data_IF_010122557498
#
_entry.id   IF_010122557498
#
_cell.length_a   1.000
_cell.length_b   1.000
_cell.length_c   1.000
_cell.angle_alpha   90.00
_cell.angle_beta   90.00
_cell.angle_gamma   90.00
#
_symmetry.space_group_name_H-M   'P 1'
#
loop_
_entity.id
_entity.type
_entity.pdbx_description
1 polymer ?
#
# COMPACT_ATOMS: atom_id res chain seq x y z
N UNK A 1 9.78 -1.80 10.31
CA UNK A 1 10.62 -3.26 10.02
C UNK A 1 11.41 -2.99 8.64
N UNK A 2 12.58 -3.07 8.88
CA UNK A 2 12.96 -2.58 7.29
C UNK A 2 12.72 -3.14 6.07
N UNK A 3 11.93 -1.97 4.95
CA UNK A 3 11.26 -2.33 3.92
C UNK A 3 12.31 -3.73 2.94
N UNK A 4 11.54 -4.46 2.86
CA UNK A 4 12.03 -6.10 2.03
C UNK A 4 12.29 -5.52 0.54
N UNK A 5 13.42 -6.12 0.36
CA UNK A 5 13.39 -6.08 -1.56
C UNK A 5 12.52 -5.80 -2.45
N UNK A 6 11.59 -6.72 -2.17
CA UNK A 6 10.40 -6.63 -2.85
C UNK A 6 9.88 -5.44 -3.15
N UNK A 7 10.00 -5.13 -1.85
CA UNK A 7 9.23 -3.88 -1.48
C UNK A 7 9.89 -2.60 -2.36
N UNK A 8 11.27 -2.69 -2.20
CA UNK A 8 12.26 -1.52 -2.92
C UNK A 8 11.75 -1.71 -4.34
N UNK A 9 12.01 -2.81 -4.99
CA UNK A 9 12.01 -2.75 -6.44
C UNK A 9 10.28 -2.39 -6.58
N UNK A 10 9.40 -2.19 -5.81
CA UNK A 10 8.24 -2.09 -6.13
C UNK A 10 8.06 -0.50 -6.27
N UNK A 11 8.74 -0.04 -5.39
CA UNK A 11 8.86 1.48 -4.87
C UNK A 11 9.73 1.98 -6.04
N UNK A 12 10.45 1.55 -6.85
CA UNK A 12 11.25 2.06 -7.75
C UNK A 12 10.34 1.87 -9.28
N UNK A 13 9.34 0.79 -9.41
CA UNK A 13 8.55 0.84 -10.24
C UNK A 13 7.80 1.87 -10.23
N UNK A 14 7.37 2.40 -9.21
CA UNK A 14 6.33 3.58 -9.00
C UNK A 14 7.47 5.22 -9.75
N UNK A 15 8.67 4.98 -8.78
CA UNK A 15 9.63 6.06 -9.49
C UNK A 15 9.96 5.70 -11.43
N UNK A 16 9.77 5.15 -11.48
CA UNK A 16 9.64 4.87 -13.03
C UNK A 16 9.06 5.21 -13.80
N UNK A 17 7.58 5.09 -13.84
CA UNK A 17 6.12 4.86 -13.73
C UNK A 17 5.92 6.33 -14.15
N UNK A 18 5.65 7.10 -13.16
CA UNK A 18 5.76 8.54 -12.34
C UNK A 18 6.44 9.46 -13.36
N UNK A 19 6.13 10.46 -14.15
CA UNK A 19 6.74 10.85 -14.60
C UNK A 19 6.90 12.64 -14.18
N UNK A 20 5.77 13.16 -13.76
CA UNK A 20 5.99 14.19 -12.92
C UNK A 20 5.41 13.81 -11.59
N UNK A 21 6.73 14.17 -11.05
CA UNK A 21 6.34 14.25 -9.18
C UNK A 21 5.74 14.99 -8.67
N UNK A 22 5.55 16.11 -9.24
CA UNK A 22 4.59 17.37 -8.71
C UNK A 22 2.98 17.02 -8.40
N UNK A 23 2.78 16.49 -9.71
CA UNK A 23 0.99 16.25 -9.76
C UNK A 23 1.00 14.63 -10.30
N UNK A 24 0.17 14.07 -9.66
CA UNK A 24 -0.05 12.77 -9.51
C UNK A 24 -1.35 12.61 -10.59
N UNK A 25 -1.35 11.71 -12.04
CA UNK A 25 -2.75 11.89 -13.07
C UNK A 25 -3.74 11.21 -12.20
N UNK A 26 -5.01 10.77 -12.33
CA UNK A 26 -6.09 9.79 -12.30
C UNK A 26 -5.67 8.17 -12.47
N UNK A 27 -5.08 8.35 -13.86
CA UNK A 27 -3.79 6.98 -14.09
C UNK A 27 -2.91 6.69 -13.41
N UNK A 28 -2.02 7.33 -12.91
CA UNK A 28 -1.25 7.01 -12.35
C UNK A 28 -1.30 6.54 -11.00
N UNK A 29 -2.27 7.09 -10.26
CA UNK A 29 -3.07 7.01 -8.76
C UNK A 29 -3.22 6.04 -8.81
N UNK A 30 -4.02 5.04 -10.07
CA UNK A 30 -4.60 3.81 -10.32
C UNK A 30 -3.68 3.15 -10.36
N UNK A 31 -2.64 2.87 -11.00
CA UNK A 31 -0.86 2.31 -11.14
C UNK A 31 -0.60 2.20 -9.79
N UNK A 32 -0.29 3.18 -8.47
CA UNK A 32 0.14 3.48 -7.51
C UNK A 32 -0.90 2.02 -6.44
N UNK A 33 -2.17 2.64 -6.70
CA UNK A 33 -3.04 1.41 -6.02
C UNK A 33 -3.03 -0.09 -6.29
N UNK A 34 -2.67 -0.35 -7.31
CA UNK A 34 -2.37 -1.80 -8.40
C UNK A 34 -1.21 -2.27 -7.47
N UNK A 35 -0.02 -1.49 -7.58
CA UNK A 35 1.16 -1.45 -6.97
C UNK A 35 1.07 -2.61 -5.78
N UNK A 36 0.61 -1.53 -4.69
CA UNK A 36 0.40 -1.59 -3.27
C UNK A 36 -0.66 -2.91 -2.88
N UNK A 37 -1.33 -2.92 -4.35
CA UNK A 37 -2.10 -3.95 -3.50
C UNK A 37 -1.54 -5.28 -3.85
N UNK A 38 -0.73 -4.89 -4.94
CA UNK A 38 0.04 -6.15 -5.26
C UNK A 38 0.94 -6.89 -4.47
N UNK A 39 1.76 -5.60 -3.63
CA UNK A 39 2.41 -6.00 -2.33
C UNK A 39 1.42 -6.80 -1.10
N UNK A 40 0.25 -6.35 -0.48
CA UNK A 40 -0.57 -6.73 0.29
C UNK A 40 -1.02 -8.07 0.07
N UNK A 41 -1.15 -8.49 -1.09
CA UNK A 41 -1.51 -9.72 -1.95
C UNK A 41 -0.63 -10.50 -1.87
N UNK A 42 0.51 -10.64 -2.14
CA UNK A 42 1.94 -11.56 -1.41
C UNK A 42 2.07 -12.03 -0.42
N UNK A 43 1.29 -11.53 0.63
CA UNK A 43 1.22 -11.61 1.99
C UNK A 43 2.36 -10.63 2.40
N UNK A 44 2.86 -9.93 1.98
CA UNK A 44 4.31 -8.58 2.47
C UNK A 44 3.15 -7.37 3.19
N UNK A 45 4.14 -6.89 4.41
CA UNK A 45 3.12 -5.70 5.08
C UNK A 45 4.24 -4.55 5.03
N UNK A 46 4.11 -3.72 5.34
CA UNK A 46 5.54 -2.52 5.08
C UNK A 46 4.49 -1.39 5.98
N UNK A 47 5.46 -0.76 6.90
CA UNK A 47 5.26 0.34 7.84
C UNK A 47 5.09 1.49 6.42
N UNK A 48 4.14 2.65 7.16
CA UNK A 48 3.62 3.34 6.26
C UNK A 48 4.64 4.29 6.76
N UNK A 49 5.36 4.62 7.73
CA UNK A 49 6.29 5.73 7.62
C UNK A 49 8.12 5.35 7.34
N UNK A 50 7.94 4.24 7.20
CA UNK A 50 9.41 3.44 6.35
C UNK A 50 8.73 4.16 4.58
N UNK A 51 7.53 4.05 4.20
CA UNK A 51 7.20 4.27 2.75
C UNK A 51 7.85 5.86 2.21
N UNK A 52 7.11 6.36 3.81
CA UNK A 52 6.97 7.86 3.57
C UNK A 52 8.81 8.07 3.13
N UNK A 53 9.44 7.96 4.39
CA UNK A 53 11.27 8.25 4.49
C UNK A 53 12.24 7.47 2.99
N UNK A 54 11.29 6.24 2.41
CA UNK A 54 12.19 6.14 1.19
C UNK A 54 12.38 7.04 0.56
N UNK A 55 10.80 7.54 -0.25
CA UNK A 55 10.60 8.80 -1.40
C UNK A 55 11.56 9.52 -0.88
N UNK A 56 11.17 10.01 0.38
CA UNK A 56 11.77 11.06 1.14
C UNK A 56 13.50 11.06 0.47
N UNK A 57 14.47 10.07 0.78
CA UNK A 57 15.38 9.93 0.76
C UNK A 57 16.02 8.98 -0.85
N UNK A 58 14.61 8.49 -2.00
CA UNK A 58 15.21 8.62 -3.11
C UNK A 58 15.37 10.03 -4.19
N UNK A 59 15.46 11.36 -3.57
CA UNK A 59 15.96 12.22 -3.59
C UNK A 59 15.51 13.19 -4.95
N UNK A 60 14.11 12.02 -6.03
CA UNK A 60 13.57 12.71 -6.98
C UNK A 60 12.23 13.30 -6.20
N UNK A 61 11.47 12.68 -5.70
CA UNK A 61 10.31 13.29 -4.89
C UNK A 61 9.94 14.58 -4.52
N UNK A 62 10.39 15.71 -4.80
CA UNK A 62 10.85 16.71 -3.94
C UNK A 62 9.57 17.55 -3.08
N UNK A 63 8.20 16.86 -4.04
CA UNK A 63 6.81 17.53 -3.22
C UNK A 63 6.34 16.98 -2.13
N UNK A 64 6.64 17.33 -1.02
CA UNK A 64 6.24 16.84 0.14
C UNK A 64 4.39 16.48 0.50
N UNK A 65 3.41 17.02 -0.49
CA UNK A 65 2.38 16.95 -0.98
C UNK A 65 1.81 15.17 -1.64
N UNK A 66 2.43 15.32 -2.68
CA UNK A 66 2.98 14.07 -3.10
C UNK A 66 3.20 12.86 -2.93
N UNK A 67 4.67 12.90 -1.88
CA UNK A 67 4.94 11.94 -1.06
C UNK A 67 3.88 11.51 0.16
N UNK A 68 2.93 12.42 0.85
CA UNK A 68 1.89 12.13 1.43
C UNK A 68 1.21 11.41 0.99
N UNK A 69 0.75 12.39 -0.33
CA UNK A 69 -0.95 11.16 -1.07
C UNK A 69 -0.20 9.82 -1.64
N UNK A 70 0.85 9.85 -2.14
CA UNK A 70 0.83 7.95 -2.12
C UNK A 70 1.31 6.90 -0.98
N UNK A 71 2.08 7.54 0.41
CA UNK A 71 1.23 7.24 1.02
C UNK A 71 0.67 7.01 1.90
N UNK A 72 -0.59 7.78 1.69
CA UNK A 72 -2.19 7.66 2.32
C UNK A 72 -2.96 6.82 0.96
N UNK A 73 -2.39 6.37 -0.32
CA UNK A 73 -2.97 5.59 -0.68
C UNK A 73 -2.31 4.09 -0.69
N UNK A 74 -0.77 4.43 -0.05
CA UNK A 74 -0.23 2.49 0.64
C UNK A 74 -1.21 2.21 1.86
N UNK A 75 -1.11 2.91 2.20
CA UNK A 75 -2.02 3.21 4.03
C UNK A 75 -3.69 2.19 3.61
N UNK A 76 -4.28 3.07 3.40
CA UNK A 76 -5.35 2.71 2.35
C UNK A 76 -5.76 1.72 2.16
N UNK A 77 -5.07 0.77 1.24
CA UNK A 77 -4.50 -0.20 0.40
C UNK A 77 -4.77 -1.45 1.43
N UNK A 78 -3.46 -1.23 2.77
CA UNK A 78 -3.20 -2.19 3.46
C UNK A 78 -4.25 -2.16 4.47
N UNK A 79 -5.02 -1.32 4.59
CA UNK A 79 -5.81 -1.48 5.89
C UNK A 79 -7.20 -2.01 5.18
N UNK A 80 -7.30 -1.76 4.03
CA UNK A 80 -8.76 -1.92 3.40
C UNK A 80 -8.51 -3.56 2.70
N UNK A 81 -7.33 -3.98 2.59
CA UNK A 81 -6.85 -5.75 2.40
C UNK A 81 -7.01 -6.36 3.79
N UNK A 82 -6.50 -5.83 5.23
CA UNK A 82 -6.51 -6.63 6.39
C UNK A 82 -8.03 -6.23 6.83
N UNK A 83 -8.53 -5.27 6.24
CA UNK A 83 -10.46 -5.57 7.05
C UNK A 83 -10.87 -6.59 5.97
N UNK A 84 -10.60 -7.02 4.72
CA UNK A 84 -11.48 -7.80 3.70
C UNK A 84 -10.46 -9.23 4.05
N UNK A 85 -9.31 -9.39 4.89
CA UNK A 85 -8.93 -10.89 5.43
C UNK A 85 -9.51 -11.08 6.47
N UNK A 86 -10.23 -10.39 7.33
CA UNK A 86 -10.62 -10.22 8.65
C UNK A 86 -11.97 -11.17 8.79
N UNK A 87 -12.80 -9.94 7.79
CA UNK A 87 -14.02 -10.48 7.29
C UNK A 87 -14.07 -12.16 6.18
N UNK A 88 -13.07 -12.29 5.41
CA UNK A 88 -13.04 -13.99 5.26
C UNK A 88 -13.09 -14.86 5.75
N UNK A 89 -12.25 -14.44 7.05
CA UNK A 89 -11.64 -15.68 8.25
C UNK A 89 -13.08 -15.82 8.80
N UNK A 90 -14.12 -14.90 9.08
CA UNK A 90 -14.90 -14.89 9.75
C UNK A 90 -16.36 -16.07 9.02
N UNK A 91 -15.87 -16.06 7.78
CA UNK A 91 -17.05 -16.91 6.68
C UNK A 91 -16.83 -17.77 6.53
N UNK A 92 -15.67 -18.20 7.08
CA UNK A 92 -14.90 -19.66 7.23
C UNK A 92 -15.04 -20.42 8.24
N UNK A 93 -14.96 -20.09 9.02
CA UNK A 93 -15.03 -20.45 10.35
C UNK A 93 -16.69 -19.75 11.22
N UNK A 94 -17.91 -20.41 10.31
CA UNK A 94 -19.02 -20.56 10.67
C UNK A 94 -19.60 -21.50 11.21
N UNK A 95 -18.31 -21.90 11.75
CA UNK A 95 -19.18 -23.16 12.95
C UNK A 95 -19.86 -22.91 13.82
N UNK A 96 -20.72 -22.36 13.86
CA UNK A 96 -21.69 -22.43 15.67
C UNK A 96 -21.49 -21.27 16.09
N UNK A 97 -21.96 -19.78 15.63
CA UNK A 97 -22.46 -19.35 17.04
C UNK A 97 -24.17 -19.42 17.25
N UNK A 98 -23.94 -19.86 17.95
CA UNK A 98 -24.88 -20.65 18.48
C UNK A 98 -25.38 -19.47 19.82
N UNK A 99 -26.13 -18.50 19.51
CA UNK A 99 -27.03 -17.59 20.37
C UNK A 99 -28.30 -18.38 21.03
N UNK A 100 -27.45 -19.15 21.91
CA UNK A 100 -28.27 -19.90 22.94
C UNK A 100 -29.40 -19.19 23.48
N UNK A 101 -30.65 -19.63 23.48
CA UNK A 101 -31.76 -19.63 23.66
C UNK A 101 -32.16 -18.48 24.76
#
# INVERSE_FOLDING_TARGET
>A
MPLTNNIIIKLNEITTLIEDKNNLTETEIDEIKSIFKGIVSSGERYDVDDIESWFENEGTWANKAIRVRITNISHYIQDKYEQTAKLKVISEDGESCSCGN
#
